data_IF_806866339932
#
_entry.id   IF_806866339932
#
_cell.length_a   1.000
_cell.length_b   1.000
_cell.length_c   1.000
_cell.angle_alpha   90.00
_cell.angle_beta   90.00
_cell.angle_gamma   90.00
#
_symmetry.space_group_name_H-M   'P 1'
#
loop_
_entity.id
_entity.type
_entity.pdbx_description
1 polymer ?
#
# COMPACT_ATOMS: atom_id res chain seq x y z
N UNK A 1 -0.49 9.81 21.85
CA UNK A 1 -1.44 8.48 21.25
C UNK A 1 -0.95 7.27 21.97
N UNK A 2 -1.61 6.46 22.54
CA UNK A 2 -1.74 5.52 22.74
C UNK A 2 -3.10 4.48 22.27
N UNK A 3 -2.51 3.85 21.21
CA UNK A 3 -3.34 2.41 20.17
C UNK A 3 -3.52 1.89 21.03
N UNK A 4 -5.07 1.43 21.35
CA UNK A 4 -5.38 -0.19 21.78
C UNK A 4 -5.06 -1.36 21.11
N UNK A 5 -4.65 -2.09 22.25
CA UNK A 5 -3.72 -3.27 21.82
C UNK A 5 -5.15 -3.99 21.04
N UNK A 6 -6.36 -3.90 21.70
CA UNK A 6 -7.31 -4.48 20.66
C UNK A 6 -7.37 -4.03 19.54
N UNK A 7 -7.40 -2.79 19.28
CA UNK A 7 -6.88 -2.36 17.85
C UNK A 7 -5.79 -2.44 17.09
N UNK A 8 -4.69 -3.13 17.68
CA UNK A 8 -3.61 -3.41 16.61
C UNK A 8 -3.72 -4.99 16.48
N UNK A 9 -3.97 -5.64 17.60
CA UNK A 9 -4.59 -6.85 16.76
C UNK A 9 -5.14 -7.12 15.60
N UNK A 10 -6.63 -6.41 16.13
CA UNK A 10 -7.88 -6.34 15.14
C UNK A 10 -7.26 -5.56 13.78
N UNK A 11 -6.59 -4.91 13.37
CA UNK A 11 -5.60 -4.83 12.22
C UNK A 11 -4.45 -5.94 11.94
N UNK A 12 -3.84 -6.17 12.36
CA UNK A 12 -2.87 -7.21 12.14
C UNK A 12 -3.48 -8.31 11.32
N UNK A 13 -4.82 -8.59 12.23
CA UNK A 13 -5.41 -10.07 11.48
C UNK A 13 -6.09 -9.28 9.43
N UNK A 14 -6.39 -8.10 9.89
CA UNK A 14 -6.86 -8.02 8.51
C UNK A 14 -5.76 -7.33 7.69
N UNK A 15 -4.39 -6.90 8.06
CA UNK A 15 -3.23 -6.00 7.04
C UNK A 15 -2.77 -7.46 6.49
N UNK A 16 -2.79 -8.57 6.71
CA UNK A 16 -2.02 -9.73 6.09
C UNK A 16 -2.71 -10.59 5.44
N UNK A 17 -3.57 -10.02 4.42
CA UNK A 17 -4.33 -10.58 3.32
C UNK A 17 -3.17 -10.62 2.41
N UNK A 18 -3.35 -12.61 1.69
CA UNK A 18 -2.93 -12.07 0.30
C UNK A 18 -3.26 -11.59 -0.37
N UNK A 19 -2.57 -10.71 -1.45
CA UNK A 19 -3.29 -9.74 -2.32
C UNK A 19 -3.39 -10.19 -3.73
N UNK A 20 -4.80 -9.95 -4.12
CA UNK A 20 -5.31 -10.56 -5.72
C UNK A 20 -4.44 -10.38 -6.45
N UNK A 21 -4.20 -12.11 -7.14
CA UNK A 21 -2.66 -12.67 -7.72
C UNK A 21 -3.06 -11.71 -9.41
N UNK A 22 -4.03 -10.89 -9.88
CA UNK A 22 -3.85 -9.67 -10.92
C UNK A 22 -3.05 -9.08 -10.50
N UNK A 23 -3.07 -8.27 -8.93
CA UNK A 23 -2.45 -6.96 -8.41
C UNK A 23 -0.59 -7.76 -8.33
N UNK A 24 -0.15 -8.74 -8.57
CA UNK A 24 1.57 -9.03 -8.36
C UNK A 24 2.16 -8.53 -8.93
N UNK A 25 1.26 -8.15 -10.77
CA UNK A 25 2.76 -7.78 -11.06
C UNK A 25 2.62 -6.30 -10.76
N UNK A 26 1.79 -5.27 -10.11
CA UNK A 26 1.87 -4.33 -9.95
C UNK A 26 2.51 -4.24 -8.77
N UNK A 27 2.02 -4.61 -7.80
CA UNK A 27 2.80 -4.61 -6.84
C UNK A 27 4.15 -5.08 -6.65
N UNK A 28 4.98 -5.82 -8.03
CA UNK A 28 6.25 -5.76 -7.99
C UNK A 28 6.96 -4.77 -8.65
N UNK A 29 6.16 -4.21 -9.71
CA UNK A 29 6.81 -2.95 -10.44
C UNK A 29 6.84 -1.85 -8.80
N UNK A 30 5.64 -1.88 -8.32
CA UNK A 30 5.97 -0.83 -7.03
C UNK A 30 7.04 -1.00 -6.47
N UNK A 31 7.44 -2.53 -6.25
CA UNK A 31 9.00 -2.66 -5.45
C UNK A 31 10.25 -2.12 -5.55
N UNK A 32 10.13 -2.47 -7.52
CA UNK A 32 11.29 -2.01 -8.14
C UNK A 32 11.24 -0.43 -8.36
N UNK A 33 10.18 0.18 -8.33
CA UNK A 33 10.18 1.87 -8.04
C UNK A 33 10.75 2.40 -6.97
N UNK A 34 10.04 2.34 -5.73
CA UNK A 34 10.68 2.81 -4.41
C UNK A 34 11.18 1.59 -3.59
N UNK A 35 12.33 2.04 -3.47
CA UNK A 35 13.09 1.61 -3.19
C UNK A 35 12.95 1.47 -0.95
N UNK A 36 12.76 2.43 -0.92
CA UNK A 36 12.23 2.41 0.36
C UNK A 36 10.67 2.02 0.82
N UNK A 37 9.92 1.44 0.01
CA UNK A 37 8.92 0.84 0.67
C UNK A 37 8.97 -0.06 1.30
N UNK A 38 7.94 -0.05 2.52
CA UNK A 38 7.43 -0.51 3.29
C UNK A 38 6.50 -1.48 3.53
N UNK A 39 5.94 -0.67 2.96
CA UNK A 39 3.60 -1.63 2.80
C UNK A 39 3.19 -1.30 1.83
N UNK A 40 2.35 -1.94 1.50
CA UNK A 40 1.06 -1.73 0.21
C UNK A 40 0.12 -1.91 0.88
N UNK A 41 -0.78 -0.63 1.03
CA UNK A 41 -2.32 -0.79 1.87
C UNK A 41 -3.51 -0.94 0.45
N UNK A 42 -3.94 -1.86 0.44
CA UNK A 42 -5.07 -1.73 -0.33
C UNK A 42 -5.99 -1.52 0.21
N UNK A 43 -7.38 -0.22 -0.45
CA UNK A 43 -8.59 -0.18 0.21
C UNK A 43 -9.58 0.12 -0.63
N UNK A 44 -10.54 0.31 -0.13
CA UNK A 44 -11.75 0.65 -0.94
C UNK A 44 -12.65 -0.75 -1.44
N UNK A 45 -13.73 -0.77 -2.22
CA UNK A 45 -15.18 -1.79 -2.30
C UNK A 45 -14.13 -2.88 -3.36
N UNK A 46 -13.53 -2.25 -4.24
CA UNK A 46 -13.01 -3.46 -4.92
C UNK A 46 -11.95 -4.63 -3.97
N UNK A 47 -12.16 -4.58 -2.79
CA UNK A 47 -11.67 -5.44 -2.13
C UNK A 47 -12.68 -6.90 -1.58
N UNK A 48 -13.70 -6.27 -1.63
CA UNK A 48 -14.91 -6.59 -1.21
C UNK A 48 -15.70 -7.69 -2.53
N UNK A 49 -15.71 -7.07 -2.99
CA UNK A 49 -16.20 -8.03 -4.34
C UNK A 49 -15.36 -8.77 -5.45
N UNK A 50 -14.06 -8.88 -5.03
CA UNK A 50 -12.89 -9.42 -5.84
C UNK A 50 -13.38 -9.11 -7.85
N UNK A 51 -14.02 -8.07 -7.98
CA UNK A 51 -13.96 -7.34 -9.12
C UNK A 51 -13.31 -6.12 -9.58
N UNK A 52 -12.40 -6.38 -9.99
CA UNK A 52 -11.15 -5.72 -10.19
C UNK A 52 -11.74 -4.93 -11.45
N UNK A 53 -12.79 -5.33 -12.19
CA UNK A 53 -13.03 -4.73 -13.69
C UNK A 53 -14.06 -3.87 -13.45
N UNK A 54 -14.49 -3.52 -12.32
CA UNK A 54 -15.71 -2.80 -12.11
C UNK A 54 -15.16 -1.44 -11.38
N UNK A 55 -14.28 -1.56 -10.71
CA UNK A 55 -13.76 -0.09 -10.06
C UNK A 55 -12.17 -0.13 -9.86
N UNK A 56 -11.42 1.39 -10.20
CA UNK A 56 -10.42 1.36 -9.68
C UNK A 56 -10.03 1.07 -8.34
N UNK A 57 -8.73 0.79 -8.11
CA UNK A 57 -8.10 0.31 -7.07
C UNK A 57 -7.40 1.00 -6.32
N UNK A 58 -7.68 1.80 -5.08
CA UNK A 58 -6.97 2.37 -4.40
C UNK A 58 -6.12 2.01 -3.53
N UNK A 59 -5.04 2.44 -3.28
CA UNK A 59 -3.92 1.71 -2.59
C UNK A 59 -3.12 3.26 -2.21
N UNK A 60 -2.09 2.85 -1.06
CA UNK A 60 -0.88 3.71 -0.52
C UNK A 60 0.21 2.70 -0.13
N UNK A 61 0.95 3.31 -0.54
CA UNK A 61 2.07 3.50 -0.51
C UNK A 61 3.09 3.80 0.80
N UNK A 62 3.46 2.75 1.69
CA UNK A 62 3.63 3.85 2.83
C UNK A 62 5.74 3.42 2.79
N UNK A 63 6.35 4.02 2.73
CA UNK A 63 7.49 4.08 2.36
C UNK A 63 8.46 5.10 3.52
N UNK A 64 9.52 4.85 4.17
CA UNK A 64 10.38 4.56 5.45
C UNK A 64 10.15 6.46 5.81
N UNK A 65 10.68 7.08 4.52
CA UNK A 65 10.72 8.53 4.88
C UNK A 65 10.14 9.12 2.90
N UNK A 66 9.77 10.83 3.22
CA UNK A 66 9.12 11.69 2.34
C UNK A 66 9.95 11.50 0.98
N UNK A 67 11.11 11.29 0.94
CA UNK A 67 11.64 11.11 -0.20
C UNK A 67 11.50 10.39 -1.03
N UNK A 68 11.23 8.97 0.02
CA UNK A 68 10.98 7.40 -0.72
C UNK A 68 9.55 7.62 -1.11
N UNK A 69 9.12 8.21 -0.83
CA UNK A 69 7.71 8.61 -1.67
C UNK A 69 7.44 8.52 -3.14
N UNK A 70 8.85 10.09 -3.72
CA UNK A 70 8.78 10.12 -5.12
C UNK A 70 9.57 9.56 -6.00
N UNK A 71 9.39 8.92 -6.86
CA UNK A 71 9.71 7.93 -7.99
C UNK A 71 11.74 8.68 -8.53
N UNK A 72 11.57 10.28 -8.23
CA UNK A 72 13.05 10.81 -8.25
C UNK A 72 12.78 11.98 -7.32
N UNK A 73 14.35 11.35 -6.22
CA UNK A 73 14.32 11.87 -5.02
C UNK A 73 14.82 13.86 -5.53
N UNK A 74 15.05 14.19 -6.60
CA UNK A 74 15.06 15.67 -7.04
C UNK A 74 13.72 16.09 -7.23
N UNK A 75 12.32 15.41 -7.23
CA UNK A 75 11.31 16.24 -7.07
C UNK A 75 11.19 15.91 -5.52
N UNK A 76 11.33 15.73 -4.85
CA UNK A 76 11.24 15.53 -2.85
C UNK A 76 11.94 16.83 -2.69
N UNK A 77 12.77 17.59 -3.66
CA UNK A 77 13.04 18.56 -2.71
C UNK A 77 12.47 19.85 -3.33
N UNK A 78 11.85 20.16 -4.38
CA UNK A 78 10.71 21.12 -4.89
C UNK A 78 9.65 21.17 -3.89
N UNK A 79 9.20 20.27 -2.88
CA UNK A 79 7.99 21.02 -2.30
C UNK A 79 8.83 20.89 -0.28
#
# INVERSE_FOLDING_TARGET
>A
MVISRDLLTYLAEYAVREPEPALLPLIEEFKKTYPNLRAILFYGSCLQEKDLTRSLVDLYLLTKDYRGAYRNPALALAN
#
